data_IF_789300789900
#
_entry.id   IF_789300789900
#
_cell.length_a   1.000
_cell.length_b   1.000
_cell.length_c   1.000
_cell.angle_alpha   90.00
_cell.angle_beta   90.00
_cell.angle_gamma   90.00
#
_symmetry.space_group_name_H-M   'P 1'
#
loop_
_entity.id
_entity.type
_entity.pdbx_description
1 polymer ?
#
# COMPACT_ATOMS: atom_id res chain seq x y z
N UNK A 1 11.45 -9.68 2.62
CA UNK A 1 11.91 -9.02 1.48
C UNK A 1 13.29 -8.75 0.54
N UNK A 2 14.14 -8.76 2.00
CA UNK A 2 15.43 -8.73 1.86
C UNK A 2 16.24 -9.51 0.83
N UNK A 3 15.72 -10.68 1.27
CA UNK A 3 16.74 -12.03 0.65
C UNK A 3 15.77 -11.71 -0.94
N UNK A 4 14.93 -12.01 -1.55
CA UNK A 4 14.44 -11.53 -2.55
C UNK A 4 14.96 -10.51 -3.20
N UNK A 5 14.98 -9.46 -2.89
CA UNK A 5 15.80 -7.76 -3.90
C UNK A 5 16.96 -8.49 -3.88
N UNK A 6 17.68 -9.15 -2.68
CA UNK A 6 19.27 -9.57 -2.74
C UNK A 6 19.50 -10.38 -3.88
N UNK A 7 18.56 -11.36 -4.06
CA UNK A 7 18.27 -12.09 -5.41
C UNK A 7 18.05 -11.85 -6.66
N UNK A 8 17.89 -10.72 -6.37
CA UNK A 8 17.07 -9.54 -8.06
C UNK A 8 15.81 -10.96 -8.32
N UNK A 9 14.87 -11.51 -7.44
CA UNK A 9 13.83 -12.32 -7.68
C UNK A 9 12.46 -11.74 -8.02
N UNK A 10 12.53 -10.24 -7.84
CA UNK A 10 11.44 -9.52 -7.98
C UNK A 10 11.53 -8.35 -8.88
N UNK A 11 10.73 -7.83 -9.72
CA UNK A 11 10.69 -6.68 -10.41
C UNK A 11 9.67 -5.48 -10.01
N UNK A 12 8.57 -6.03 -9.14
CA UNK A 12 7.83 -5.22 -7.89
C UNK A 12 7.58 -5.89 -6.76
N UNK A 13 7.66 -4.90 -5.65
CA UNK A 13 7.48 -5.16 -4.35
C UNK A 13 6.09 -4.65 -4.26
N UNK A 14 5.24 -5.64 -4.12
CA UNK A 14 3.26 -5.68 -3.52
C UNK A 14 3.29 -6.22 -2.12
N UNK A 15 4.35 -5.72 -1.02
CA UNK A 15 3.98 -6.08 0.51
C UNK A 15 2.49 -5.13 0.36
N UNK A 16 1.95 -5.81 2.18
CA UNK A 16 0.71 -5.18 2.61
C UNK A 16 0.95 -5.24 4.09
N UNK A 17 1.01 -3.96 4.29
CA UNK A 17 1.18 -4.04 5.63
C UNK A 17 0.32 -4.51 6.75
N UNK A 18 -0.93 -4.99 6.28
CA UNK A 18 -1.90 -5.92 6.94
C UNK A 18 -1.45 -7.28 7.27
N UNK A 19 -0.44 -7.72 6.04
CA UNK A 19 0.11 -8.96 6.29
C UNK A 19 1.55 -9.32 6.52
N UNK A 20 1.75 -7.58 6.92
CA UNK A 20 3.04 -7.87 7.65
C UNK A 20 3.15 -7.28 8.87
N UNK A 21 4.09 -7.22 9.90
CA UNK A 21 4.33 -6.37 11.05
C UNK A 21 4.04 -5.10 11.40
N UNK A 22 2.54 -4.44 10.41
CA UNK A 22 2.59 -3.19 10.03
C UNK A 22 3.04 -2.67 9.36
N UNK A 23 3.12 -1.12 9.46
CA UNK A 23 3.06 0.51 9.02
C UNK A 23 4.60 0.41 9.15
N UNK A 24 5.25 0.09 10.00
CA UNK A 24 6.82 0.07 10.73
C UNK A 24 7.49 -0.83 9.62
N UNK A 25 7.46 -1.96 9.45
CA UNK A 25 7.80 -2.89 8.71
C UNK A 25 7.58 -2.33 6.96
N UNK A 26 6.58 -1.97 7.10
CA UNK A 26 6.46 -1.72 5.41
C UNK A 26 7.54 -0.83 5.06
N UNK A 27 7.87 -0.09 5.73
CA UNK A 27 8.47 1.63 5.59
C UNK A 27 9.45 0.89 5.46
N UNK A 28 10.24 0.16 6.24
CA UNK A 28 11.59 -0.60 5.99
C UNK A 28 11.50 -1.24 4.45
N UNK A 29 10.78 -1.97 4.40
CA UNK A 29 10.45 -3.11 2.78
C UNK A 29 10.83 -1.25 1.54
N UNK A 30 10.12 -0.52 1.88
CA UNK A 30 9.60 0.71 0.96
C UNK A 30 11.56 0.94 1.16
N UNK A 31 11.91 1.38 2.01
CA UNK A 31 13.22 2.08 1.88
C UNK A 31 13.99 1.08 1.65
N UNK A 32 14.36 0.00 2.13
CA UNK A 32 14.79 -0.70 1.57
C UNK A 32 15.20 -0.63 0.09
N UNK A 33 14.14 -0.82 -0.72
CA UNK A 33 13.57 -1.01 -2.21
C UNK A 33 14.30 -0.06 -2.92
N UNK A 34 14.54 0.98 -2.16
CA UNK A 34 15.41 2.53 -3.12
C UNK A 34 16.84 1.60 -3.53
N UNK A 35 16.89 0.79 -2.75
CA UNK A 35 18.42 0.36 -3.19
C UNK A 35 18.34 -0.78 -4.46
N UNK A 36 17.74 -0.80 -4.96
CA UNK A 36 17.13 -2.02 -5.70
C UNK A 36 16.37 -1.26 -7.33
N UNK A 37 16.47 -1.63 -8.41
CA UNK A 37 15.84 -1.70 -9.85
C UNK A 37 14.37 -1.87 -9.81
N UNK A 38 13.70 -2.11 -8.78
CA UNK A 38 12.24 -2.31 -8.40
C UNK A 38 11.21 -1.66 -8.34
N UNK A 39 10.07 -1.35 -8.83
CA UNK A 39 9.11 -0.61 -8.13
C UNK A 39 8.41 -1.31 -6.61
N UNK A 40 7.72 -0.50 -6.00
CA UNK A 40 7.10 -0.69 -4.89
C UNK A 40 5.48 -0.25 -5.60
N UNK A 41 4.37 -0.89 -5.64
CA UNK A 41 3.22 -1.26 -6.09
C UNK A 41 2.29 -1.76 -4.86
N UNK A 42 1.93 -1.43 -3.90
CA UNK A 42 1.40 -1.60 -2.52
C UNK A 42 0.13 -2.23 -3.20
N UNK A 43 0.28 -3.56 -2.34
CA UNK A 43 -0.98 -4.80 -2.40
C UNK A 43 -2.58 -4.05 -1.72
N UNK A 44 -3.58 -4.34 -2.28
CA UNK A 44 -4.92 -3.57 -2.35
C UNK A 44 -4.95 -3.27 -0.86
N UNK A 45 -4.97 -4.03 0.38
CA UNK A 45 -5.22 -3.95 1.63
C UNK A 45 -6.77 -4.25 2.02
N UNK A 46 -7.32 -4.55 1.35
CA UNK A 46 -8.39 -5.31 1.12
C UNK A 46 -9.55 -4.44 1.00
N UNK A 47 -9.45 -3.22 0.44
CA UNK A 47 -10.13 -2.11 0.15
C UNK A 47 -10.19 -1.12 1.48
N UNK A 48 -8.93 -1.00 2.36
CA UNK A 48 -8.87 -0.44 3.55
C UNK A 48 -7.68 0.92 3.29
N UNK A 49 -8.14 2.06 3.69
CA UNK A 49 -7.31 3.10 3.12
C UNK A 49 -5.55 3.13 3.37
N UNK A 50 -5.26 2.23 4.86
CA UNK A 50 -3.96 2.53 4.77
C UNK A 50 -3.13 2.39 3.77
N UNK A 51 -2.65 1.32 2.94
CA UNK A 51 -2.07 1.50 1.16
C UNK A 51 -1.64 2.76 0.68
N UNK A 52 -3.38 3.51 0.52
CA UNK A 52 -3.31 5.10 0.29
C UNK A 52 -1.90 6.39 1.06
N UNK A 53 -1.41 5.96 2.50
CA UNK A 53 -0.34 6.51 2.85
C UNK A 53 0.40 6.37 2.27
N UNK A 54 0.89 4.92 2.26
CA UNK A 54 2.01 4.20 2.42
C UNK A 54 2.04 4.72 0.32
N UNK A 55 1.35 4.79 -0.38
CA UNK A 55 1.99 5.41 -1.63
C UNK A 55 2.11 7.16 -1.51
N UNK A 56 1.51 7.74 -0.58
CA UNK A 56 1.99 8.99 -0.06
C UNK A 56 3.01 9.35 0.46
N UNK A 57 3.41 8.32 1.19
CA UNK A 57 4.92 8.07 2.03
C UNK A 57 5.96 8.10 0.73
N UNK A 58 5.85 7.10 -0.23
CA UNK A 58 6.86 6.18 -0.92
C UNK A 58 7.29 7.92 -2.14
N UNK A 59 5.73 8.43 -2.19
CA UNK A 59 6.02 9.56 -3.39
C UNK A 59 7.10 10.58 -2.27
N UNK A 60 6.89 10.70 -1.36
CA UNK A 60 6.94 12.44 -0.82
C UNK A 60 8.25 12.13 0.03
N UNK A 61 8.92 11.44 0.55
CA UNK A 61 9.84 10.87 1.19
C UNK A 61 11.02 9.79 0.42
N UNK A 62 10.40 9.19 -0.99
CA UNK A 62 11.83 8.41 -1.48
C UNK A 62 11.59 8.91 -3.04
N UNK A 63 10.92 9.88 -3.73
CA UNK A 63 10.53 9.81 -4.77
C UNK A 63 10.15 9.25 -5.71
N UNK A 64 9.12 8.63 -5.38
CA UNK A 64 8.28 7.64 -6.49
C UNK A 64 7.49 8.37 -6.88
N UNK A 65 7.73 8.25 -8.87
CA UNK A 65 7.21 8.84 -9.70
C UNK A 65 5.92 7.80 -10.14
N UNK A 66 5.72 6.75 -9.50
CA UNK A 66 4.21 5.84 -9.93
C UNK A 66 3.58 5.28 -8.81
N UNK A 67 2.74 6.31 -9.27
CA UNK A 67 1.70 6.18 -7.56
C UNK A 67 0.46 5.18 -7.99
N UNK A 68 0.76 3.95 -8.05
CA UNK A 68 -0.20 2.83 -8.39
C UNK A 68 -0.24 2.07 -7.50
N UNK A 69 -1.47 1.66 -7.08
CA UNK A 69 -1.88 1.14 -5.94
C UNK A 69 -2.70 -0.14 -6.74
N UNK A 70 -2.98 -1.44 -6.21
CA UNK A 70 -3.51 -2.75 -6.72
C UNK A 70 -4.90 -2.86 -5.98
N UNK A 71 -6.07 -2.97 -7.25
CA UNK A 71 -7.31 -2.70 -7.08
C UNK A 71 -8.17 -4.18 -6.97
N UNK A 72 -8.68 -4.67 -5.76
CA UNK A 72 -9.39 -5.60 -5.91
C UNK A 72 -10.76 -5.53 -4.28
N UNK A 73 -12.01 -5.23 -5.22
CA UNK A 73 -12.82 -4.38 -4.39
C UNK A 73 -13.86 -5.38 -3.45
N UNK A 74 -13.19 -6.79 -3.36
CA UNK A 74 -14.26 -7.92 -3.15
C UNK A 74 -14.53 -7.61 -1.39
N UNK A 75 -13.75 -6.99 -0.73
CA UNK A 75 -14.02 -7.00 0.98
C UNK A 75 -14.07 -5.57 1.10
N UNK A 76 -14.39 -4.58 0.16
CA UNK A 76 -15.16 -2.83 0.05
C UNK A 76 -16.40 -3.03 0.84
N UNK A 77 -17.24 -3.85 0.90
CA UNK A 77 -18.35 -3.39 1.85
C UNK A 77 -18.12 -3.68 3.11
N UNK A 78 -17.21 -4.48 3.32
CA UNK A 78 -16.66 -4.66 4.98
C UNK A 78 -15.96 -3.57 5.88
N UNK A 79 -15.54 -2.66 5.31
CA UNK A 79 -15.04 -1.59 5.58
C UNK A 79 -16.23 -0.81 6.26
N UNK A 80 -15.63 0.01 7.09
CA UNK A 80 -16.70 1.16 8.01
C UNK A 80 -16.19 2.42 6.42
N UNK A 81 -15.30 2.55 6.32
CA UNK A 81 -14.81 3.79 5.32
C UNK A 81 -13.73 2.85 4.51
N UNK A 82 -14.27 2.79 3.46
CA UNK A 82 -13.10 1.99 2.27
C UNK A 82 -12.96 2.73 1.51
N UNK A 83 -11.96 2.02 0.75
CA UNK A 83 -11.10 3.17 -0.07
C UNK A 83 -12.34 3.32 -1.50
N UNK A 84 -12.03 4.73 -1.63
CA UNK A 84 -13.25 5.23 -2.99
C UNK A 84 -12.13 5.51 -4.32
N UNK A 85 -12.68 4.71 -5.52
CA UNK A 85 -11.69 4.72 -6.56
C UNK A 85 -13.08 5.64 -7.78
N UNK A 86 -12.65 6.34 -8.40
CA UNK A 86 -13.64 7.16 -9.30
C UNK A 86 -12.46 7.27 -10.84
N UNK A 87 -13.03 7.00 -11.73
CA UNK A 87 -12.51 7.06 -12.55
C UNK A 87 -11.39 6.28 -13.24
N UNK A 88 -10.78 5.33 -12.35
CA UNK A 88 -9.57 4.18 -12.01
C UNK A 88 -8.62 5.26 -11.31
N UNK A 89 -9.01 6.19 -10.33
CA UNK A 89 -8.32 6.82 -9.30
C UNK A 89 -8.77 6.45 -8.18
N UNK A 90 -7.79 6.41 -6.95
CA UNK A 90 -8.05 6.29 -5.59
C UNK A 90 -8.35 7.46 -5.46
N UNK A 91 -9.35 8.24 -4.32
CA UNK A 91 -9.17 9.71 -3.86
C UNK A 91 -8.58 9.27 -2.79
N UNK A 92 -8.10 10.64 -2.52
CA UNK A 92 -7.35 10.98 -1.44
C UNK A 92 -8.05 10.88 -0.38
N UNK A 93 -7.72 10.03 1.00
CA UNK A 93 -8.54 9.99 2.20
C UNK A 93 -8.05 10.99 3.06
N UNK A 94 -9.45 11.66 3.55
CA UNK A 94 -9.98 12.99 3.77
C UNK A 94 -9.72 12.98 5.46
N UNK A 95 -10.43 11.61 5.86
CA UNK A 95 -10.38 11.08 7.63
C UNK A 95 -9.39 10.47 8.43
N UNK A 96 -8.91 11.40 9.47
CA UNK A 96 -8.08 11.14 10.52
C UNK A 96 -7.65 9.59 10.40
N UNK A 97 -6.58 8.99 10.71
CA UNK A 97 -6.32 7.25 10.82
C UNK A 97 -5.79 6.65 9.39
N UNK A 98 -6.15 5.43 9.44
CA UNK A 98 -5.87 4.62 9.01
C UNK A 98 -7.05 3.88 7.81
N UNK A 99 -8.16 4.20 8.41
CA UNK A 99 -9.33 4.00 8.07
C UNK A 99 -9.99 2.82 7.49
N UNK A 100 -8.79 1.84 8.82
CA UNK A 100 -8.97 -0.26 8.82
C UNK A 100 -10.29 -0.71 9.41
N UNK A 101 -11.36 0.35 9.80
CA UNK A 101 -12.18 -0.53 11.03
C UNK A 101 -13.59 -0.74 9.95
N UNK A 102 -13.57 -1.95 10.44
CA UNK A 102 -14.42 -3.01 9.75
C UNK A 102 -15.88 -2.76 10.39
N UNK A 103 -17.03 -2.82 9.69
CA UNK A 103 -18.04 -2.86 9.73
C UNK A 103 -18.39 -4.12 11.07
N UNK A 104 -19.33 -3.96 12.19
CA UNK A 104 -19.63 -5.03 12.58
C UNK A 104 -20.71 -5.81 12.46
N UNK A 105 -20.53 -7.09 12.45
CA UNK A 105 -22.11 -8.03 12.02
C UNK A 105 -23.37 -7.14 12.62
#
# INVERSE_FOLDING_TARGET
WKNFLQAEAVGVVQADCTRLAGISEYLAVSILSTKYPVKVIPHVGDMGQIHQHIVFFNHIALNHTKHFLEYIPHLRDHFVNPAIVIDGFYQVPQDPGCSTDLKIP
#
